data_IF_232093195713
#
_entry.id   IF_232093195713
#
_cell.length_a   1.000
_cell.length_b   1.000
_cell.length_c   1.000
_cell.angle_alpha   90.00
_cell.angle_beta   90.00
_cell.angle_gamma   90.00
#
_symmetry.space_group_name_H-M   'P 1'
#
loop_
_entity.id
_entity.type
_entity.pdbx_description
1 polymer ?
#
# COMPACT_ATOMS: atom_id res chain seq x y z
N UNK A 1 -26.86 9.15 23.33
CA UNK A 1 -26.35 8.73 24.77
C UNK A 1 -27.06 7.28 24.73
N UNK A 2 -27.92 7.29 25.19
CA UNK A 2 -29.01 6.11 25.89
C UNK A 2 -28.93 5.60 24.56
N UNK A 3 -29.52 5.59 23.68
CA UNK A 3 -29.97 5.38 22.25
C UNK A 3 -28.89 4.19 21.65
N UNK A 4 -27.80 3.99 22.41
CA UNK A 4 -26.79 3.14 21.71
C UNK A 4 -26.41 1.89 22.37
N UNK A 5 -26.90 2.22 24.05
CA UNK A 5 -27.04 1.33 25.02
C UNK A 5 -28.27 0.09 24.05
N UNK A 6 -29.13 1.04 24.02
CA UNK A 6 -30.51 0.18 23.81
C UNK A 6 -30.20 -0.84 22.66
N UNK A 7 -29.19 -0.71 21.61
CA UNK A 7 -29.23 -0.95 20.57
C UNK A 7 -27.99 -1.97 21.19
N UNK A 8 -27.31 -1.83 21.75
CA UNK A 8 -26.25 -2.49 21.77
C UNK A 8 -26.58 -3.97 22.43
N UNK A 9 -28.15 -3.58 23.62
CA UNK A 9 -28.37 -4.64 24.17
C UNK A 9 -29.33 -5.44 22.90
N UNK A 10 -29.96 -5.00 22.22
CA UNK A 10 -30.69 -5.98 21.22
C UNK A 10 -29.76 -6.73 20.36
N UNK A 11 -28.86 -6.06 20.29
CA UNK A 11 -27.45 -7.18 19.28
C UNK A 11 -27.03 -7.69 19.99
N UNK A 12 -26.73 -8.19 21.61
CA UNK A 12 -26.36 -9.32 22.90
C UNK A 12 -27.35 -10.10 22.43
N UNK A 13 -28.44 -9.37 22.44
CA UNK A 13 -29.82 -10.69 22.69
C UNK A 13 -30.03 -11.43 21.45
N UNK A 14 -29.48 -10.79 20.46
CA UNK A 14 -29.88 -11.20 18.88
C UNK A 14 -28.82 -12.08 18.43
N UNK A 15 -27.26 -11.82 18.80
CA UNK A 15 -26.42 -12.77 17.90
C UNK A 15 -25.32 -13.32 19.44
N UNK A 16 -25.58 -13.09 20.80
CA UNK A 16 -25.36 -13.89 22.01
C UNK A 16 -23.51 -13.17 22.03
N UNK A 17 -23.17 -12.65 21.20
CA UNK A 17 -22.03 -12.40 20.83
C UNK A 17 -21.66 -10.90 21.65
N UNK A 18 -20.46 -10.98 22.99
CA UNK A 18 -19.95 -9.81 23.35
C UNK A 18 -19.18 -8.98 21.98
N UNK A 19 -19.33 -7.08 22.41
CA UNK A 19 -18.75 -6.69 21.75
C UNK A 19 -17.14 -7.22 21.93
N UNK A 20 -16.71 -7.20 23.02
CA UNK A 20 -15.00 -7.99 22.63
C UNK A 20 -14.52 -8.72 22.53
N UNK A 21 -15.58 -10.01 22.18
CA UNK A 21 -15.32 -10.93 21.57
C UNK A 21 -15.65 -10.69 19.97
N UNK A 22 -16.49 -10.09 19.74
CA UNK A 22 -16.60 -9.37 18.14
C UNK A 22 -15.34 -8.80 17.30
N UNK A 23 -15.22 -8.23 18.42
CA UNK A 23 -13.94 -7.41 18.13
C UNK A 23 -12.78 -8.24 18.15
N UNK A 24 -12.51 -9.43 18.54
CA UNK A 24 -11.63 -10.01 18.52
C UNK A 24 -11.80 -11.67 17.57
N UNK A 25 -13.36 -11.81 17.18
CA UNK A 25 -13.30 -12.50 15.70
C UNK A 25 -13.09 -11.63 14.69
N UNK A 26 -12.94 -10.05 14.25
CA UNK A 26 -13.07 -9.58 13.68
C UNK A 26 -11.42 -9.44 12.66
N UNK A 27 -10.93 -9.23 14.14
CA UNK A 27 -9.19 -9.16 14.48
C UNK A 27 -8.62 -10.21 14.07
N UNK A 28 -8.80 -11.57 13.95
CA UNK A 28 -8.42 -12.88 13.40
C UNK A 28 -9.02 -13.37 12.08
N UNK A 29 -10.14 -12.94 11.73
CA UNK A 29 -10.53 -12.68 10.40
C UNK A 29 -9.71 -12.08 9.36
N UNK A 30 -10.03 -10.52 9.75
CA UNK A 30 -8.77 -9.72 8.81
C UNK A 30 -7.39 -10.74 8.87
N UNK A 31 -6.95 -10.92 9.41
CA UNK A 31 -5.54 -11.09 9.56
C UNK A 31 -5.71 -13.17 8.54
N UNK A 32 -6.66 -13.49 8.84
CA UNK A 32 -7.19 -14.77 8.13
C UNK A 32 -7.09 -14.17 6.16
N UNK A 33 -7.32 -13.23 5.91
CA UNK A 33 -7.17 -12.59 4.59
C UNK A 33 -5.96 -12.41 4.26
N UNK A 34 -4.90 -12.12 4.78
CA UNK A 34 -3.24 -12.54 4.49
C UNK A 34 -3.32 -13.73 4.10
N UNK A 35 -3.67 -15.18 4.14
CA UNK A 35 -3.38 -16.26 3.58
C UNK A 35 -3.90 -16.17 2.38
N UNK A 36 -3.43 -16.53 1.00
CA UNK A 36 -3.82 -16.70 -0.06
C UNK A 36 -4.58 -18.18 -0.50
N UNK A 37 -4.70 -19.19 0.33
CA UNK A 37 -4.96 -20.32 0.19
C UNK A 37 -6.46 -20.52 0.49
N UNK A 38 -6.43 -19.41 1.54
CA UNK A 38 -8.29 -18.68 2.63
C UNK A 38 -8.97 -18.25 1.58
N UNK A 39 -8.18 -16.99 0.70
CA UNK A 39 -9.00 -16.32 -0.24
C UNK A 39 -9.42 -17.02 -1.34
N UNK A 40 -8.73 -17.97 -1.57
CA UNK A 40 -9.04 -19.14 -2.99
C UNK A 40 -10.13 -20.10 -2.67
N UNK A 41 -10.41 -20.49 -1.38
CA UNK A 41 -11.61 -21.63 -0.87
C UNK A 41 -12.29 -20.20 -0.62
N UNK A 42 -12.43 -19.37 -0.20
CA UNK A 42 -13.23 -18.15 0.11
C UNK A 42 -14.36 -18.19 -1.30
N UNK A 43 -13.55 -17.30 -2.27
CA UNK A 43 -13.70 -17.77 -3.72
C UNK A 43 -14.32 -18.84 -4.37
N UNK A 44 -13.68 -20.05 -4.21
CA UNK A 44 -14.41 -21.82 -4.21
C UNK A 44 -16.07 -21.21 -3.85
N UNK A 45 -15.95 -20.85 -2.56
CA UNK A 45 -17.30 -21.07 -2.14
C UNK A 45 -18.32 -20.11 -2.03
N UNK A 46 -18.09 -19.33 -3.36
CA UNK A 46 -18.67 -18.25 -3.57
C UNK A 46 -19.25 -16.83 -2.69
N UNK A 47 -18.24 -17.12 -1.63
CA UNK A 47 -18.81 -15.82 -0.80
C UNK A 47 -18.34 -14.23 -1.59
N UNK A 48 -17.06 -14.18 -2.11
CA UNK A 48 -16.48 -13.15 -2.83
C UNK A 48 -17.58 -12.42 -3.88
N UNK A 49 -18.69 -13.39 -4.18
CA UNK A 49 -19.99 -12.56 -5.31
C UNK A 49 -20.92 -12.27 -4.22
N UNK A 50 -21.80 -12.98 -2.93
CA UNK A 50 -22.48 -12.13 -2.35
C UNK A 50 -22.14 -10.77 -1.61
N UNK A 51 -23.21 -10.11 -1.96
CA UNK A 51 -23.18 -8.63 -1.74
C UNK A 51 -22.98 -8.32 -0.10
N UNK A 52 -23.46 -8.79 0.20
CA UNK A 52 -23.66 -9.36 1.86
C UNK A 52 -22.44 -9.18 2.47
N UNK A 53 -21.52 -10.27 1.87
CA UNK A 53 -19.97 -9.84 2.33
C UNK A 53 -19.35 -9.14 1.99
N UNK A 54 -19.35 -9.03 0.64
CA UNK A 54 -19.26 -7.10 0.28
C UNK A 54 -19.19 -6.10 1.29
N UNK A 55 -20.13 -5.98 1.88
CA UNK A 55 -20.19 -4.95 2.30
C UNK A 55 -20.05 -4.96 3.79
N UNK A 56 -19.60 -6.28 3.83
CA UNK A 56 -18.75 -6.58 5.34
C UNK A 56 -17.02 -6.24 4.97
N UNK A 57 -16.84 -7.19 4.30
CA UNK A 57 -15.45 -6.58 4.00
C UNK A 57 -14.91 -4.57 3.58
N UNK A 58 -15.66 -4.40 3.17
CA UNK A 58 -15.75 -2.67 3.15
C UNK A 58 -16.39 -2.09 4.50
N UNK A 59 -17.10 -2.66 5.59
CA UNK A 59 -16.98 -2.46 6.73
C UNK A 59 -15.38 -2.11 7.47
N UNK A 60 -14.90 -3.69 7.31
CA UNK A 60 -13.44 -4.23 7.61
C UNK A 60 -12.21 -2.68 7.66
N UNK A 61 -12.53 -2.56 6.53
CA UNK A 61 -11.83 -0.77 6.48
C UNK A 61 -11.41 -0.28 7.67
N UNK A 62 -12.04 -0.43 8.36
CA UNK A 62 -12.04 0.63 9.58
C UNK A 62 -10.73 -0.05 10.31
N UNK A 63 -9.92 -1.29 9.99
CA UNK A 63 -8.44 -1.44 10.44
C UNK A 63 -7.47 -0.63 10.08
N UNK A 64 -7.74 -0.31 8.43
CA UNK A 64 -7.28 0.89 8.48
C UNK A 64 -6.08 1.71 9.10
N UNK A 65 -7.11 2.51 9.67
CA UNK A 65 -7.19 3.42 10.99
C UNK A 65 -6.11 3.51 11.93
N UNK A 66 -5.23 4.06 12.02
CA UNK A 66 -3.88 3.67 12.56
C UNK A 66 -4.23 3.63 14.23
N UNK A 67 -5.66 4.12 14.77
CA UNK A 67 -5.58 3.20 16.09
C UNK A 67 -5.96 2.18 16.17
N UNK A 68 -6.67 1.31 15.14
CA UNK A 68 -6.89 -0.23 15.06
C UNK A 68 -5.74 -1.07 14.49
N UNK A 69 -5.15 -0.34 13.36
CA UNK A 69 -4.10 -0.61 12.90
C UNK A 69 -2.53 -1.84 13.87
N UNK A 70 -2.60 -0.99 15.15
CA UNK A 70 -1.67 -1.30 15.78
C UNK A 70 -1.78 -2.51 16.26
N UNK A 71 -3.10 -3.18 16.38
CA UNK A 71 -3.47 -4.61 16.75
C UNK A 71 -2.80 -5.87 15.27
N UNK A 72 -2.57 -5.35 14.61
CA UNK A 72 -2.39 -6.69 13.25
C UNK A 72 -0.89 -6.78 13.49
N UNK A 73 -0.78 -7.90 13.54
CA UNK A 73 0.03 -8.88 13.03
C UNK A 73 0.51 -9.06 12.00
N UNK A 74 0.04 -9.16 10.99
CA UNK A 74 0.36 -9.91 9.98
C UNK A 74 -0.39 -8.17 8.71
N UNK A 75 0.86 -7.47 8.50
CA UNK A 75 -0.04 -6.07 7.41
C UNK A 75 -0.09 -6.47 6.17
N UNK A 76 0.21 -7.69 5.44
CA UNK A 76 -0.15 -8.01 3.88
C UNK A 76 -1.78 -8.31 3.94
N UNK A 77 -2.60 -8.50 5.39
CA UNK A 77 -3.83 -8.68 5.18
C UNK A 77 -4.64 -7.27 4.89
N UNK A 78 -4.06 -6.27 5.12
CA UNK A 78 -4.55 -5.28 4.70
C UNK A 78 -4.44 -5.11 3.11
N UNK A 79 -3.46 -5.16 2.74
CA UNK A 79 -3.16 -5.27 1.00
C UNK A 79 -3.90 -6.21 0.04
N UNK A 80 -4.08 -7.45 0.75
CA UNK A 80 -5.38 -8.36 0.32
C UNK A 80 -6.23 -7.47 0.15
N UNK A 81 -7.41 -7.04 1.67
CA UNK A 81 -8.36 -6.11 1.54
C UNK A 81 -8.37 -5.30 0.84
N UNK A 82 -7.45 -4.51 0.44
CA UNK A 82 -7.30 -3.27 -1.05
C UNK A 82 -7.77 -4.09 -2.00
N UNK A 83 -7.16 -5.54 -2.17
CA UNK A 83 -7.40 -5.95 -3.53
C UNK A 83 -8.68 -6.80 -3.60
N UNK A 84 -9.05 -7.42 -2.92
CA UNK A 84 -10.44 -8.05 -2.65
C UNK A 84 -11.58 -6.79 -3.25
N UNK A 85 -11.32 -5.40 -3.06
CA UNK A 85 -12.42 -4.39 -3.48
C UNK A 85 -12.44 -4.67 -5.38
N UNK A 86 -11.53 -5.04 -5.83
CA UNK A 86 -11.57 -5.25 -7.01
C UNK A 86 -12.50 -6.56 -7.61
N UNK A 87 -13.27 -6.34 -8.48
CA UNK A 87 -13.96 -7.50 -8.96
C UNK A 87 -13.02 -8.01 -9.79
N UNK A 88 -12.33 -7.70 -10.70
CA UNK A 88 -11.01 -8.26 -11.38
C UNK A 88 -10.37 -9.67 -10.70
N UNK A 89 -9.42 -8.75 -9.28
CA UNK A 89 -9.39 -9.41 -8.62
C UNK A 89 -9.58 -10.77 -7.94
N UNK A 90 -11.13 -10.52 -7.40
CA UNK A 90 -12.04 -11.60 -6.85
C UNK A 90 -11.76 -13.10 -7.69
N UNK A 91 -12.68 -12.69 -9.33
CA UNK A 91 -12.25 -13.81 -10.43
C UNK A 91 -11.08 -13.97 -10.27
N UNK A 92 -9.71 -13.86 -10.45
CA UNK A 92 -8.44 -14.31 -10.53
C UNK A 92 -8.16 -14.87 -9.11
N UNK A 93 -8.00 -15.12 -8.25
CA UNK A 93 -8.08 -15.57 -7.39
C UNK A 93 -8.75 -16.92 -6.78
N UNK A 94 -9.71 -17.22 -7.54
CA UNK A 94 -10.37 -18.05 -7.61
C UNK A 94 -9.37 -19.76 -8.70
N UNK A 95 -8.81 -18.63 -9.35
CA UNK A 95 -7.63 -19.52 -10.50
C UNK A 95 -6.71 -20.11 -9.12
N UNK A 96 -6.57 -21.50 -8.70
CA UNK A 96 -5.40 -22.02 -7.65
C UNK A 96 -4.18 -21.71 -8.54
N UNK A 97 -4.07 -21.35 -9.44
CA UNK A 97 -2.46 -20.55 -10.18
C UNK A 97 -2.20 -19.21 -9.48
N UNK A 98 -3.42 -18.10 -9.87
CA UNK A 98 -2.79 -17.21 -9.28
C UNK A 98 -2.53 -16.94 -7.64
N UNK A 99 -3.41 -18.20 -6.92
CA UNK A 99 -3.63 -18.09 -5.36
C UNK A 99 -1.82 -18.68 -5.29
N UNK A 100 -1.07 -19.47 -5.84
CA UNK A 100 0.18 -20.02 -6.03
C UNK A 100 1.16 -19.13 -6.49
N UNK A 101 0.99 -18.48 -7.07
CA UNK A 101 1.77 -17.14 -7.21
C UNK A 101 1.97 -15.94 -6.19
N UNK A 102 0.73 -15.43 -5.93
CA UNK A 102 0.41 -14.96 -4.54
C UNK A 102 0.75 -14.73 -3.35
N UNK A 103 1.42 -16.92 -3.00
CA UNK A 103 1.85 -16.99 -2.38
C UNK A 103 3.39 -16.77 -2.16
N UNK A 104 4.02 -17.46 -3.28
CA UNK A 104 5.18 -17.99 -4.03
C UNK A 104 5.81 -15.74 -3.61
N UNK A 105 5.09 -14.91 -4.12
CA UNK A 105 5.39 -13.25 -3.97
C UNK A 105 5.22 -12.78 -2.53
N UNK A 106 4.59 -13.59 -1.71
CA UNK A 106 4.28 -13.06 -0.41
C UNK A 106 5.77 -13.70 0.07
N UNK A 107 5.75 -15.14 0.02
CA UNK A 107 7.13 -16.05 0.19
C UNK A 107 8.82 -15.29 0.06
N UNK A 108 8.38 -14.47 -1.42
CA UNK A 108 9.75 -13.84 -1.73
C UNK A 108 10.02 -12.60 -1.12
N UNK A 109 8.70 -12.00 -1.19
CA UNK A 109 9.07 -10.56 -0.36
C UNK A 109 9.40 -10.56 1.14
N UNK A 110 9.12 -11.89 2.08
CA UNK A 110 9.62 -12.40 3.04
C UNK A 110 11.43 -12.91 3.08
N UNK A 111 11.50 -13.68 1.90
CA UNK A 111 12.71 -13.72 2.04
C UNK A 111 13.85 -12.91 1.86
N UNK A 112 13.65 -12.13 0.95
CA UNK A 112 13.96 -10.50 0.81
C UNK A 112 13.89 -9.30 1.41
N UNK A 113 13.14 -9.40 2.47
CA UNK A 113 12.41 -8.40 3.38
C UNK A 113 14.27 -7.42 4.12
N UNK A 114 14.73 -8.68 4.71
CA UNK A 114 15.79 -7.32 5.36
C UNK A 114 16.88 -6.94 3.81
N UNK A 115 17.06 -7.52 2.98
CA UNK A 115 17.86 -7.15 2.17
C UNK A 115 17.55 -6.22 1.41
N UNK A 116 16.14 -6.10 1.18
CA UNK A 116 15.71 -4.89 0.27
C UNK A 116 15.50 -3.42 1.11
N UNK A 117 15.09 -3.66 2.56
CA UNK A 117 15.14 -2.52 3.45
C UNK A 117 17.16 -2.12 3.90
N UNK A 118 17.88 -2.97 3.64
CA UNK A 118 19.05 -2.71 3.50
C UNK A 118 19.13 -1.80 1.97
N UNK A 119 19.17 -2.60 0.99
CA UNK A 119 19.22 -1.67 -0.45
C UNK A 119 18.26 -0.42 -0.52
N UNK A 120 17.06 -0.09 0.01
CA UNK A 120 16.30 1.09 0.00
C UNK A 120 16.65 2.17 1.07
N UNK A 121 17.24 1.69 2.64
CA UNK A 121 17.67 2.61 3.18
C UNK A 121 19.08 3.15 2.57
N UNK A 122 20.15 2.49 1.79
CA UNK A 122 21.37 2.65 1.41
C UNK A 122 21.24 3.65 0.14
N UNK A 123 19.78 3.29 -0.79
CA UNK A 123 19.34 4.44 -1.92
C UNK A 123 19.11 5.56 -1.52
N UNK A 124 18.77 5.48 0.06
CA UNK A 124 18.05 6.57 0.45
C UNK A 124 19.14 8.00 0.81
N UNK A 125 20.17 7.23 1.43
CA UNK A 125 21.74 7.83 1.81
C UNK A 125 22.04 8.27 1.14
N UNK A 126 22.21 7.66 -0.07
CA UNK A 126 22.61 7.84 -1.35
C UNK A 126 21.91 9.07 -2.40
N UNK A 127 20.46 9.42 -1.82
CA UNK A 127 20.03 10.28 -2.61
C UNK A 127 20.04 11.29 -1.92
N UNK A 128 20.35 11.18 -0.49
CA UNK A 128 20.18 12.23 0.58
C UNK A 128 22.00 13.26 0.11
N UNK A 129 22.76 12.32 -0.08
CA UNK A 129 24.41 12.72 -0.03
C UNK A 129 23.89 13.61 -0.94
N UNK A 130 23.83 13.33 -2.76
CA UNK A 130 23.53 13.76 -3.90
C UNK A 130 23.36 15.21 -3.52
N UNK A 131 22.01 14.97 -3.06
CA UNK A 131 20.94 16.86 -2.67
C UNK A 131 21.87 17.38 -1.88
N UNK A 132 22.75 17.13 -0.95
CA UNK A 132 23.45 18.31 -0.28
C UNK A 132 24.58 18.61 -1.02
N UNK A 133 25.27 17.95 -1.90
CA UNK A 133 26.30 18.38 -3.03
C UNK A 133 25.91 19.56 -3.96
N UNK A 134 24.67 19.51 -4.52
CA UNK A 134 23.96 20.29 -5.23
C UNK A 134 23.74 21.30 -4.97
N UNK A 135 23.44 21.88 -3.15
CA UNK A 135 23.55 22.85 -2.82
C UNK A 135 24.63 24.31 -2.33
N UNK A 136 25.91 23.67 -2.64
CA UNK A 136 26.95 24.46 -2.71
C UNK A 136 27.56 25.12 -3.87
N UNK A 137 26.83 24.85 -5.30
CA UNK A 137 27.41 25.11 -6.27
C UNK A 137 26.59 26.83 -6.97
N UNK A 138 25.39 26.95 -5.72
CA UNK A 138 25.06 28.00 -6.13
C UNK A 138 24.88 29.10 -5.57
N UNK A 139 26.07 29.88 -5.25
CA UNK A 139 26.86 31.44 -4.75
C UNK A 139 28.25 31.79 -5.31
N UNK A 140 27.90 32.11 -6.47
CA UNK A 140 28.98 32.90 -7.25
C UNK A 140 28.49 33.66 -7.91
N UNK A 141 27.94 34.87 -7.93
CA UNK A 141 27.68 36.09 -8.56
C UNK A 141 27.75 37.55 -7.99
N UNK A 142 28.55 38.44 -8.38
CA UNK A 142 28.18 39.69 -8.33
C UNK A 142 29.78 40.52 -8.36
N UNK A 143 30.11 40.94 -9.24
CA UNK A 143 30.70 42.34 -9.06
C UNK A 143 31.01 42.27 -11.04
N UNK A 144 30.60 43.63 -11.55
CA UNK A 144 30.61 44.25 -12.88
C UNK A 144 31.60 45.11 -13.12
N UNK A 145 31.61 45.34 -14.01
CA UNK A 145 32.57 46.35 -14.66
C UNK A 145 34.03 46.40 -15.31
N UNK A 146 34.75 46.85 -16.60
CA UNK A 146 33.92 47.62 -17.82
C UNK A 146 34.35 47.09 -18.59
N UNK A 147 33.10 47.49 -19.98
CA UNK A 147 34.40 48.13 -21.50
C UNK A 147 34.53 47.41 -22.36
N UNK A 148 34.31 47.51 -23.62
CA UNK A 148 34.61 47.57 -24.77
C UNK A 148 33.42 47.26 -25.79
N UNK A 149 33.01 48.03 -26.65
CA UNK A 149 32.11 47.95 -27.97
C UNK A 149 32.65 47.26 -29.43
N UNK A 150 32.22 46.71 -30.13
CA UNK A 150 31.96 45.89 -31.38
C UNK A 150 32.53 45.71 -32.33
N UNK A 151 33.00 44.84 -33.44
CA UNK A 151 31.98 44.94 -34.34
C UNK A 151 31.66 43.82 -35.06
N UNK A 152 30.93 43.88 -36.27
CA UNK A 152 29.98 42.68 -36.64
C UNK A 152 30.80 41.61 -37.61
N UNK A 153 30.33 40.58 -37.87
CA UNK A 153 29.63 40.29 -39.34
C UNK A 153 29.94 38.44 -39.25
N UNK A 154 29.13 37.88 -40.09
CA UNK A 154 28.88 36.87 -40.67
C UNK A 154 29.43 35.36 -40.10
N UNK A 155 29.24 33.96 -40.70
CA UNK A 155 27.74 33.74 -41.70
C UNK A 155 28.13 32.05 -41.51
N UNK A 156 27.01 30.92 -41.68
CA UNK A 156 26.98 29.72 -42.35
C UNK A 156 27.10 28.76 -40.75
N UNK A 157 26.05 28.21 -40.49
CA UNK A 157 25.24 26.68 -41.09
C UNK A 157 26.29 25.54 -40.97
N UNK A 158 25.84 24.48 -40.25
CA UNK A 158 26.04 23.41 -40.47
C UNK A 158 25.33 22.56 -39.61
N UNK A 159 24.55 21.95 -40.62
CA UNK A 159 23.73 20.58 -39.26
C UNK A 159 24.66 19.33 -39.26
N UNK A 160 24.01 18.13 -38.28
CA UNK A 160 25.17 16.90 -37.97
C UNK A 160 25.06 15.87 -39.07
N UNK A 161 26.09 14.85 -38.74
CA UNK A 161 25.29 13.49 -38.69
C UNK A 161 26.36 12.37 -37.84
N UNK A 162 25.39 11.22 -37.35
CA UNK A 162 24.46 10.42 -37.82
C UNK A 162 24.00 9.53 -36.48
#
# INVERSE_FOLDING_TARGET
MADNQDKLSRYLTQTGVNEHARFILELEFIQCLANPHYLNWLAQNKYLEDKAFLNYLKYLEYWRQPQYATYIRFPHCLAMLELLQSEHFRQVIASPVAMDEIHTQQAFYWMHYRTNRIKEAAAAAAAQAGQAEGRQAGSTNGQADTAAAPPAAATAAQQPPA
#
